data_IF_565634219896
#
_entry.id   IF_565634219896
#
_cell.length_a   1.000
_cell.length_b   1.000
_cell.length_c   1.000
_cell.angle_alpha   90.00
_cell.angle_beta   90.00
_cell.angle_gamma   90.00
#
_symmetry.space_group_name_H-M   'P 1'
#
loop_
_entity.id
_entity.type
_entity.pdbx_description
1 polymer ?
#
# COMPACT_ATOMS: atom_id res chain seq x y z
N UNK A 1 -14.91 5.05 -7.75
CA UNK A 1 -14.42 4.45 -6.66
C UNK A 1 -14.42 2.82 -6.47
N UNK A 2 -13.62 2.15 -6.31
CA UNK A 2 -13.22 1.09 -6.45
C UNK A 2 -12.80 -0.05 -5.26
N UNK A 3 -13.03 -0.47 -3.72
CA UNK A 3 -11.63 -1.06 -3.89
C UNK A 3 -11.29 -2.21 -4.46
N UNK A 4 -10.11 -2.24 -4.05
CA UNK A 4 -9.10 -2.83 -5.10
C UNK A 4 -8.33 -4.27 -4.50
N UNK A 5 -7.80 -3.97 -2.83
CA UNK A 5 -7.23 -4.69 -1.77
C UNK A 5 -6.78 -4.17 -0.61
N UNK A 6 -6.92 -4.90 0.41
CA UNK A 6 -6.46 -4.35 1.45
C UNK A 6 -5.02 -4.81 1.46
N UNK A 7 -3.57 -3.71 1.80
CA UNK A 7 -2.42 -3.88 2.49
C UNK A 7 -1.70 -3.54 3.41
N UNK A 8 -0.59 -3.85 3.90
CA UNK A 8 0.08 -3.33 5.05
C UNK A 8 0.63 -2.05 4.68
N UNK A 9 0.99 -0.68 5.17
CA UNK A 9 1.36 0.55 4.84
C UNK A 9 2.13 1.05 6.35
N UNK A 10 2.82 1.53 6.23
CA UNK A 10 3.51 2.53 7.18
C UNK A 10 3.21 3.87 7.76
N UNK A 11 3.06 4.57 8.97
CA UNK A 11 2.48 5.45 9.49
C UNK A 11 4.23 6.72 9.30
N UNK A 12 3.79 7.66 8.41
CA UNK A 12 4.95 8.74 8.54
C UNK A 12 5.08 9.39 9.18
N UNK A 13 4.55 9.23 10.47
CA UNK A 13 4.83 9.69 12.00
C UNK A 13 5.84 9.07 12.92
N UNK A 14 5.34 8.32 12.61
CA UNK A 14 6.15 7.16 13.85
C UNK A 14 6.14 5.87 13.34
N UNK A 15 6.02 5.33 12.17
CA UNK A 15 6.98 4.05 11.59
C UNK A 15 6.33 2.76 12.13
N UNK A 16 5.07 3.02 12.53
CA UNK A 16 4.19 1.65 12.91
C UNK A 16 3.54 0.77 11.84
N UNK A 17 3.64 -0.09 11.33
CA UNK A 17 2.75 -0.63 10.59
C UNK A 17 0.72 -0.84 10.85
N UNK A 18 0.60 -0.56 9.71
CA UNK A 18 -0.70 0.07 9.85
C UNK A 18 -1.90 -0.97 8.76
N UNK A 19 -2.70 -1.08 9.02
CA UNK A 19 -3.96 -1.67 7.96
C UNK A 19 -3.99 -0.41 6.85
N UNK A 20 -3.90 -0.93 5.29
CA UNK A 20 -4.22 0.37 4.50
C UNK A 20 -5.35 -0.55 3.79
N UNK A 21 -5.56 0.50 2.88
CA UNK A 21 -6.93 0.22 1.74
C UNK A 21 -6.23 0.80 0.57
N UNK A 22 -6.19 0.43 -0.49
CA UNK A 22 -6.01 0.31 -1.97
C UNK A 22 -6.98 0.43 -3.01
N UNK A 23 -7.75 1.95 -2.96
CA UNK A 23 -8.95 2.45 -4.15
C UNK A 23 -8.11 2.79 -5.47
N UNK A 24 -9.42 2.50 -6.41
CA UNK A 24 -9.22 3.16 -7.48
C UNK A 24 -10.33 3.89 -7.44
N UNK A 25 -10.07 5.33 -7.87
CA UNK A 25 -10.04 6.55 -7.93
C UNK A 25 -9.75 7.36 -9.10
N UNK A 26 -11.08 7.64 -10.13
CA UNK A 26 -11.06 7.86 -11.25
C UNK A 26 -9.45 8.06 -12.39
N UNK A 27 -9.08 6.59 -12.02
CA UNK A 27 -8.24 5.94 -13.07
C UNK A 27 -6.97 6.12 -12.04
N UNK A 28 -6.87 6.47 -11.25
CA UNK A 28 -5.91 6.19 -9.98
C UNK A 28 -6.18 5.46 -8.95
N UNK A 29 -4.74 4.51 -8.60
CA UNK A 29 -4.78 3.83 -7.52
C UNK A 29 -4.29 4.93 -5.67
N UNK A 30 -5.16 4.97 -5.54
CA UNK A 30 -5.15 5.44 -3.88
C UNK A 30 -5.07 4.87 -2.52
N UNK A 31 -3.96 4.96 -1.77
CA UNK A 31 -4.21 4.34 -0.18
C UNK A 31 -4.36 5.33 0.63
N UNK A 32 -5.81 4.68 1.44
CA UNK A 32 -5.90 4.99 2.76
C UNK A 32 -5.53 4.20 3.84
N UNK A 33 -5.36 4.81 4.87
CA UNK A 33 -5.08 4.30 6.15
C UNK A 33 -4.98 5.69 7.30
N UNK A 34 -5.08 4.80 8.44
CA UNK A 34 -5.51 5.23 9.65
C UNK A 34 -4.16 5.21 10.68
N UNK A 35 -3.91 6.24 11.23
CA UNK A 35 -3.35 5.95 12.56
C UNK A 35 -3.97 6.53 13.79
N UNK A 36 -4.07 5.36 15.22
CA UNK A 36 -4.83 5.82 16.24
C UNK A 36 -3.97 6.94 16.59
N UNK A 37 -3.17 7.47 16.23
CA UNK A 37 -2.52 8.98 17.23
C UNK A 37 -2.18 9.85 16.03
N UNK A 38 -2.05 9.39 14.88
CA UNK A 38 -1.87 10.73 13.67
C UNK A 38 -2.97 10.72 12.87
N UNK A 39 -4.39 10.29 13.08
CA UNK A 39 -4.77 10.36 12.28
C UNK A 39 -5.32 9.15 10.79
N UNK A 40 -6.01 9.64 9.54
CA UNK A 40 -6.39 9.00 8.54
C UNK A 40 -5.48 10.16 7.35
N UNK A 41 -4.55 9.24 6.70
CA UNK A 41 -3.98 9.18 5.47
C UNK A 41 -4.20 9.16 4.30
N UNK A 42 -4.37 9.78 3.15
CA UNK A 42 -4.61 9.48 1.76
C UNK A 42 -3.85 9.96 0.67
N UNK A 43 -2.97 8.68 0.28
CA UNK A 43 -2.20 9.47 -0.97
C UNK A 43 -2.10 8.43 -2.00
N UNK A 44 -1.67 9.26 -3.52
CA UNK A 44 -1.30 8.88 -4.61
C UNK A 44 -0.18 7.28 -4.53
N UNK A 45 -0.61 5.93 -4.31
CA UNK A 45 -0.20 4.93 -4.72
C UNK A 45 0.23 4.38 -5.50
N UNK A 46 -0.28 4.96 -7.20
CA UNK A 46 0.05 5.31 -8.32
C UNK A 46 -0.85 5.79 -9.44
N UNK A 47 -0.45 6.36 -10.39
CA UNK A 47 -1.04 7.46 -11.04
C UNK A 47 -1.88 6.79 -11.75
N UNK A 48 -2.02 5.61 -12.44
CA UNK A 48 -2.74 5.01 -13.45
C UNK A 48 -2.85 3.67 -13.17
N UNK A 49 -4.17 3.25 -13.50
CA UNK A 49 -5.16 2.05 -12.35
C UNK A 49 -4.41 1.04 -13.77
N UNK A 50 -4.63 1.05 -15.12
CA UNK A 50 -4.40 0.00 -15.87
C UNK A 50 -3.09 -0.10 -16.02
N UNK A 51 -1.90 0.64 -15.73
CA UNK A 51 -0.74 0.61 -15.56
C UNK A 51 -0.81 -0.48 -14.59
N UNK A 52 -1.19 0.19 -12.99
CA UNK A 52 -1.02 -0.63 -11.57
C UNK A 52 -2.06 -2.50 -11.93
N UNK A 53 -2.58 -2.65 -12.95
CA UNK A 53 -3.11 -3.72 -13.13
C UNK A 53 -2.32 -4.73 -13.78
N UNK A 54 -1.77 -4.02 -14.66
CA UNK A 54 -0.50 -4.47 -15.98
C UNK A 54 0.70 -5.09 -14.94
N UNK A 55 1.51 -4.52 -14.12
CA UNK A 55 2.37 -4.35 -13.48
C UNK A 55 2.43 -5.52 -12.00
N UNK A 56 0.85 -5.20 -11.80
CA UNK A 56 0.41 -6.24 -10.55
C UNK A 56 0.55 -7.60 -10.94
N UNK A 57 0.46 -8.10 -12.67
CA UNK A 57 0.07 -9.75 -13.23
C UNK A 57 1.83 -10.02 -12.71
N UNK A 58 2.94 -9.21 -12.88
CA UNK A 58 4.22 -9.61 -12.12
C UNK A 58 4.79 -10.09 -11.04
N UNK A 59 3.84 -9.55 -9.83
CA UNK A 59 4.31 -9.11 -8.37
C UNK A 59 4.53 -10.88 -8.28
N UNK A 60 5.26 -10.75 -7.51
CA UNK A 60 6.48 -11.36 -6.87
C UNK A 60 7.03 -11.36 -5.34
N UNK A 61 6.82 -12.45 -4.78
CA UNK A 61 6.87 -11.95 -3.17
C UNK A 61 8.10 -12.59 -2.56
N UNK A 62 8.71 -13.28 -3.83
CA UNK A 62 9.64 -14.08 -3.54
C UNK A 62 9.66 -15.17 -2.44
N UNK A 63 10.85 -15.65 -1.79
CA UNK A 63 10.80 -16.55 -0.56
C UNK A 63 10.87 -15.56 0.40
N UNK A 64 11.48 -14.97 0.70
CA UNK A 64 11.17 -13.67 1.95
C UNK A 64 12.38 -14.05 2.60
N UNK A 65 12.60 -13.17 3.55
CA UNK A 65 13.88 -13.30 4.63
C UNK A 65 13.62 -14.54 5.59
N UNK A 66 14.42 -15.36 5.61
CA UNK A 66 14.11 -16.58 7.02
C UNK A 66 14.88 -15.65 7.85
N UNK A 67 15.85 -15.04 8.13
CA UNK A 67 16.56 -14.32 9.00
C UNK A 67 16.32 -13.08 8.95
N UNK A 68 17.41 -12.17 10.15
CA UNK A 68 17.49 -10.69 10.35
C UNK A 68 18.36 -10.84 9.75
N UNK A 69 19.22 -9.82 8.51
CA UNK A 69 20.30 -9.18 8.14
C UNK A 69 21.28 -8.91 9.54
N UNK A 70 22.18 -9.38 10.02
CA UNK A 70 22.70 -9.40 11.25
C UNK A 70 24.02 -8.15 10.47
N UNK A 71 23.85 -7.24 11.52
CA UNK A 71 25.10 -5.86 11.41
C UNK A 71 25.69 -5.97 12.21
#
# INVERSE_FOLDING_TARGET
MKLIKTTKSICPEDLRVLNAELWEIDGQVIIKKTCPEHGSFEDVYWSDYEEYVRANRYRDDGTGLDRAREI
#
